data_IF_130115624352
#
_entry.id   IF_130115624352
#
_cell.length_a   1.000
_cell.length_b   1.000
_cell.length_c   1.000
_cell.angle_alpha   90.00
_cell.angle_beta   90.00
_cell.angle_gamma   90.00
#
_symmetry.space_group_name_H-M   'P 1'
#
loop_
_entity.id
_entity.type
_entity.pdbx_description
1 polymer ?
#
# COMPACT_ATOMS: atom_id res chain seq x y z
N UNK A 1 -11.01 -1.76 3.18
CA UNK A 1 -11.43 -3.25 3.62
C UNK A 1 -11.22 -2.91 5.10
N UNK A 2 -10.26 -2.87 5.83
CA UNK A 2 -10.01 -3.13 6.91
C UNK A 2 -11.37 -2.16 8.08
N UNK A 3 -11.31 -0.84 7.75
CA UNK A 3 -11.88 0.18 8.02
C UNK A 3 -13.36 -0.25 8.34
N UNK A 4 -13.93 -1.24 7.40
CA UNK A 4 -15.37 -1.74 7.36
C UNK A 4 -15.46 -2.79 8.35
N UNK A 5 -14.92 -3.11 8.89
CA UNK A 5 -14.88 -4.42 9.51
C UNK A 5 -13.87 -3.89 11.42
N UNK A 6 -13.14 -3.04 11.59
CA UNK A 6 -11.83 -2.49 12.61
C UNK A 6 -12.53 -1.02 13.03
N UNK A 7 -13.33 -0.50 12.19
CA UNK A 7 -13.69 0.80 12.13
C UNK A 7 -13.85 1.00 13.81
N UNK A 8 -14.42 0.24 14.66
CA UNK A 8 -15.64 0.33 15.93
C UNK A 8 -14.79 -0.24 16.81
N UNK A 9 -13.17 -0.42 16.07
CA UNK A 9 -12.26 -1.67 17.58
C UNK A 9 -11.22 -0.62 18.14
N UNK A 10 -10.11 -0.58 19.17
CA UNK A 10 -9.54 0.04 19.59
C UNK A 10 -8.66 0.14 18.75
N UNK A 11 -8.15 -0.94 17.22
CA UNK A 11 -7.51 -0.37 16.08
C UNK A 11 -7.94 0.80 15.22
N UNK A 12 -9.35 0.89 15.27
CA UNK A 12 -9.98 2.25 14.47
C UNK A 12 -9.47 3.85 14.05
N UNK A 13 -9.10 4.09 14.97
CA UNK A 13 -8.49 5.72 15.29
C UNK A 13 -7.39 5.09 14.16
N UNK A 14 -6.41 3.93 14.41
CA UNK A 14 -5.51 4.29 13.67
C UNK A 14 -4.96 3.85 12.32
N UNK A 15 -6.28 2.54 12.04
CA UNK A 15 -6.43 2.30 10.87
C UNK A 15 -7.18 3.58 9.88
N UNK A 16 -7.83 4.19 10.72
CA UNK A 16 -8.39 5.71 9.71
C UNK A 16 -7.38 6.69 9.76
N UNK A 17 -6.36 6.63 10.41
CA UNK A 17 -5.16 7.43 10.26
C UNK A 17 -4.59 7.03 9.10
N UNK A 18 -4.58 5.72 8.80
CA UNK A 18 -3.52 5.35 7.41
C UNK A 18 -4.46 5.62 6.47
N UNK A 19 -5.53 5.53 6.98
CA UNK A 19 -6.61 5.53 5.35
C UNK A 19 -6.59 7.26 4.91
N UNK A 20 -6.65 7.99 5.63
CA UNK A 20 -6.03 9.08 5.35
C UNK A 20 -5.24 9.66 4.72
N UNK A 21 -4.42 9.56 4.82
CA UNK A 21 -2.78 9.21 4.05
C UNK A 21 -2.82 8.36 2.75
N UNK A 22 -3.60 7.65 2.63
CA UNK A 22 -3.86 6.61 1.13
C UNK A 22 -4.83 7.40 0.29
N UNK A 23 -5.96 7.91 1.28
CA UNK A 23 -6.13 8.52 0.43
C UNK A 23 -5.66 9.87 -0.45
N UNK A 24 -5.12 10.66 0.59
CA UNK A 24 -4.02 11.74 -0.04
C UNK A 24 -3.07 11.10 -1.43
N UNK A 25 -2.67 10.17 -0.94
CA UNK A 25 -1.90 9.15 -2.04
C UNK A 25 -2.51 8.80 -3.93
N UNK A 26 -3.54 8.77 -3.04
CA UNK A 26 -4.37 8.04 -4.39
C UNK A 26 -4.79 9.48 -5.14
N UNK A 27 -5.38 10.40 -5.01
CA UNK A 27 -5.73 11.71 -5.12
C UNK A 27 -4.61 12.45 -5.68
N UNK A 28 -3.45 12.40 -5.25
CA UNK A 28 -2.00 12.61 -5.87
C UNK A 28 -1.74 12.37 -7.22
N UNK A 29 -1.89 11.17 -6.81
CA UNK A 29 -1.21 10.24 -8.28
C UNK A 29 -2.64 10.60 -9.17
N UNK A 30 -3.74 10.02 -8.95
CA UNK A 30 -4.76 10.63 -9.74
C UNK A 30 -5.27 11.82 -10.75
N UNK A 31 -4.79 12.85 -9.82
CA UNK A 31 -4.59 13.97 -10.67
C UNK A 31 -3.56 14.52 -11.55
N UNK A 32 -2.22 13.76 -11.37
CA UNK A 32 -0.78 13.47 -12.16
C UNK A 32 -0.77 12.92 -13.43
N UNK A 33 -1.84 11.60 -13.03
CA UNK A 33 -2.16 10.59 -14.06
C UNK A 33 -3.19 11.42 -15.28
N UNK A 34 -4.21 12.54 -14.53
CA UNK A 34 -5.31 13.10 -15.41
C UNK A 34 -4.46 14.34 -16.00
N UNK A 35 -3.58 15.11 -15.22
CA UNK A 35 -2.67 16.09 -15.67
C UNK A 35 -1.45 15.71 -16.96
N UNK A 36 -0.98 14.70 -17.04
CA UNK A 36 -0.17 13.68 -17.80
C UNK A 36 -0.32 13.25 -19.32
N UNK A 37 -2.04 13.10 -18.92
CA UNK A 37 -2.95 11.91 -19.62
C UNK A 37 -2.47 10.69 -19.87
N UNK A 38 -1.60 10.37 -19.28
CA UNK A 38 -1.42 8.86 -18.86
C UNK A 38 -2.86 7.98 -18.69
N UNK A 39 -2.20 6.67 -19.42
CA UNK A 39 -3.98 5.88 -19.37
C UNK A 39 -3.10 4.52 -17.90
N UNK A 40 -4.14 4.88 -16.89
CA UNK A 40 -3.76 4.04 -15.89
C UNK A 40 -4.56 2.69 -16.73
N UNK A 41 -3.66 1.15 -15.22
CA UNK A 41 -4.22 0.29 -16.07
C UNK A 41 -5.32 -0.24 -15.48
N UNK A 42 -5.32 -0.86 -16.67
CA UNK A 42 -6.74 -1.89 -17.38
C UNK A 42 -7.71 -2.42 -16.24
N UNK A 43 -6.73 -2.67 -15.58
CA UNK A 43 -6.87 -3.86 -13.96
C UNK A 43 -7.19 -2.72 -13.00
N UNK A 44 -7.16 -1.97 -12.98
CA UNK A 44 -7.77 -0.89 -11.81
C UNK A 44 -9.04 -1.43 -11.22
N UNK A 45 -10.07 -1.40 -11.61
CA UNK A 45 -11.23 -2.25 -11.01
C UNK A 45 -11.11 -3.32 -10.26
N UNK A 46 -10.30 -4.12 -11.18
CA UNK A 46 -9.78 -5.64 -10.05
C UNK A 46 -9.27 -5.04 -9.41
N UNK A 47 -7.99 -4.82 -9.24
CA UNK A 47 -7.27 -4.24 -7.92
C UNK A 47 -8.25 -3.57 -6.87
N UNK A 48 -9.18 -2.61 -7.04
CA UNK A 48 -10.00 -1.84 -5.80
C UNK A 48 -10.51 -3.01 -5.14
N UNK A 49 -10.98 -4.07 -5.96
CA UNK A 49 -11.82 -5.29 -5.10
C UNK A 49 -11.30 -5.99 -4.29
N UNK A 50 -9.93 -6.25 -5.32
CA UNK A 50 -8.66 -7.50 -4.46
C UNK A 50 -8.78 -6.65 -3.31
N UNK A 51 -7.72 -5.71 -3.05
CA UNK A 51 -7.10 -4.69 -2.30
C UNK A 51 -8.28 -4.35 -1.05
N UNK A 52 -9.73 -3.85 -1.32
CA UNK A 52 -11.10 -4.37 -0.47
C UNK A 52 -11.36 -5.52 0.53
N UNK A 53 -10.84 -6.42 -0.46
CA UNK A 53 -11.21 -8.00 0.20
C UNK A 53 -10.55 -8.22 0.76
N UNK A 54 -8.90 -8.51 0.60
CA UNK A 54 -7.94 -8.69 1.46
C UNK A 54 -7.59 -8.28 2.55
N UNK A 55 -8.20 -6.75 2.44
CA UNK A 55 -8.36 -6.16 3.92
C UNK A 55 -9.47 -6.42 4.54
N UNK A 56 -10.39 -6.46 4.20
CA UNK A 56 -11.65 -6.45 5.04
C UNK A 56 -11.49 -8.43 5.30
N UNK A 57 -11.15 -9.34 4.95
CA UNK A 57 -10.94 -10.35 5.37
C UNK A 57 -9.84 -10.81 6.45
N UNK A 58 -8.47 -10.24 5.86
CA UNK A 58 -7.34 -10.18 7.51
C UNK A 58 -8.13 -9.33 8.61
N UNK A 59 -8.86 -8.56 8.54
CA UNK A 59 -9.63 -7.86 9.49
C UNK A 59 -10.54 -8.62 10.00
N UNK A 60 -11.42 -9.65 9.78
CA UNK A 60 -12.34 -10.17 10.06
C UNK A 60 -11.27 -11.73 10.73
N UNK A 61 -9.89 -11.87 10.70
CA UNK A 61 -9.27 -13.11 11.29
C UNK A 61 -8.56 -12.08 12.35
N UNK A 62 -8.98 -10.44 12.65
CA UNK A 62 -8.44 -9.99 13.97
C UNK A 62 -7.79 -9.10 13.64
N UNK A 63 -7.52 -7.76 14.85
CA UNK A 63 -6.60 -6.67 14.61
C UNK A 63 -5.13 -7.23 13.84
N UNK A 64 -4.68 -8.15 14.92
CA UNK A 64 -2.64 -8.39 14.46
C UNK A 64 -2.86 -8.94 12.84
N UNK A 65 -3.94 -9.73 12.27
CA UNK A 65 -3.49 -10.31 11.24
C UNK A 65 -3.93 -8.84 9.93
N UNK A 66 -5.07 -8.19 10.13
CA UNK A 66 -5.08 -6.85 9.52
C UNK A 66 -3.35 -5.96 9.67
N UNK A 67 -2.97 -5.82 10.69
CA UNK A 67 -1.59 -5.36 10.78
C UNK A 67 -0.66 -6.27 10.30
N UNK A 68 -0.73 -7.13 10.10
CA UNK A 68 0.51 -8.12 9.23
C UNK A 68 0.16 -8.10 7.67
N UNK A 69 -1.25 -7.65 7.21
CA UNK A 69 -1.10 -7.44 5.86
C UNK A 69 -0.89 -6.49 5.64
N UNK A 70 -0.95 -5.03 6.44
CA UNK A 70 -0.58 -3.63 6.07
C UNK A 70 1.25 -4.05 5.99
N UNK A 71 1.63 -4.65 6.98
CA UNK A 71 3.16 -5.25 6.88
C UNK A 71 3.77 -5.85 5.83
N UNK A 72 3.08 -6.62 5.60
CA UNK A 72 2.71 -7.17 4.21
C UNK A 72 2.75 -6.44 2.84
N UNK A 73 1.66 -5.47 2.65
CA UNK A 73 1.57 -4.66 1.63
C UNK A 73 2.92 -3.46 1.20
N UNK A 74 2.99 -2.75 2.72
CA UNK A 74 4.00 -1.93 2.84
C UNK A 74 5.43 -1.97 2.72
N UNK A 75 5.48 -3.46 3.03
CA UNK A 75 6.84 -3.85 2.43
C UNK A 75 7.32 -3.53 1.07
N UNK A 76 6.01 -4.09 0.17
CA UNK A 76 6.40 -4.37 -1.09
C UNK A 76 6.00 -3.06 -1.94
N UNK A 77 5.34 -2.15 -0.85
CA UNK A 77 4.95 -0.56 -1.53
C UNK A 77 6.33 0.30 -1.43
N UNK A 78 7.28 -0.10 -0.38
CA UNK A 78 8.80 0.26 -0.41
C UNK A 78 9.31 0.19 -1.24
N UNK A 79 9.78 -1.81 -1.86
CA UNK A 79 10.82 -1.51 -2.60
C UNK A 79 10.26 -1.11 -4.26
N UNK A 80 8.95 -0.77 -4.33
CA UNK A 80 8.20 -0.05 -5.38
C UNK A 80 8.59 0.77 -5.46
N UNK A 81 8.48 2.24 -4.45
CA UNK A 81 8.95 3.51 -4.74
C UNK A 81 10.13 3.41 -4.52
N UNK A 82 11.04 2.68 -3.68
CA UNK A 82 12.55 2.78 -4.27
C UNK A 82 13.27 2.63 -5.66
N UNK A 83 12.32 1.65 -6.05
CA UNK A 83 12.64 1.75 -7.53
C UNK A 83 12.29 2.28 -8.10
N UNK A 84 11.41 3.16 -8.13
CA UNK A 84 10.83 4.55 -8.95
C UNK A 84 11.55 5.44 -8.66
N UNK A 85 12.05 5.78 -7.24
CA UNK A 85 12.73 6.68 -7.10
C UNK A 85 14.25 7.07 -7.88
N UNK A 86 14.94 5.62 -7.84
CA UNK A 86 16.05 5.34 -8.58
C UNK A 86 16.00 5.44 -9.74
N UNK A 87 14.83 5.03 -10.56
CA UNK A 87 14.82 5.50 -12.45
C UNK A 87 14.43 6.54 -13.14
N UNK A 88 13.62 7.59 -11.51
CA UNK A 88 13.72 9.03 -12.03
C UNK A 88 14.65 9.82 -12.28
N UNK A 89 15.72 9.49 -10.93
CA UNK A 89 16.91 9.95 -10.58
C UNK A 89 17.95 9.79 -11.84
N UNK A 90 17.79 8.83 -12.33
CA UNK A 90 18.70 8.04 -13.55
C UNK A 90 17.99 9.06 -14.71
N UNK A 91 16.91 9.36 -14.93
CA UNK A 91 16.47 10.09 -16.10
C UNK A 91 17.26 11.65 -15.54
N UNK A 92 17.96 12.19 -14.91
CA UNK A 92 18.64 12.74 -14.93
C UNK A 92 17.98 14.64 -14.22
N UNK A 93 16.81 14.06 -13.01
CA UNK A 93 16.17 15.03 -12.44
C UNK A 93 15.38 16.06 -13.39
N UNK A 94 15.06 15.28 -14.50
CA UNK A 94 13.79 16.00 -15.36
C UNK A 94 12.51 15.74 -14.40
N UNK A 95 12.47 14.63 -13.74
CA UNK A 95 10.93 14.47 -13.01
C UNK A 95 11.00 14.31 -11.53
N UNK A 96 12.08 15.70 -10.84
CA UNK A 96 12.50 15.76 -9.44
C UNK A 96 11.04 16.19 -8.72
N UNK A 97 9.93 16.53 -9.31
CA UNK A 97 8.73 16.51 -8.08
C UNK A 97 8.18 15.46 -8.11
N UNK A 98 8.14 14.37 -9.05
CA UNK A 98 7.80 13.22 -8.87
C UNK A 98 8.48 12.41 -8.06
N UNK A 99 9.96 12.12 -8.18
CA UNK A 99 10.82 11.84 -7.73
C UNK A 99 10.53 12.08 -5.77
N UNK A 100 10.29 13.58 -6.06
CA UNK A 100 9.86 13.82 -4.34
C UNK A 100 8.97 13.56 -3.49
N UNK A 101 7.92 13.50 -4.50
CA UNK A 101 6.91 12.56 -4.14
C UNK A 101 6.69 11.16 -3.77
N UNK A 102 7.48 10.66 -4.58
CA UNK A 102 7.42 9.03 -4.42
C UNK A 102 8.15 9.10 -2.83
N UNK A 103 9.36 9.90 -2.88
CA UNK A 103 9.91 9.43 -1.87
C UNK A 103 9.29 9.81 -0.63
N UNK A 104 8.33 10.75 -0.58
CA UNK A 104 7.75 11.20 0.26
C UNK A 104 6.55 10.61 1.01
N UNK A 105 6.45 9.56 0.15
CA UNK A 105 4.87 8.74 0.10
C UNK A 105 5.69 7.13 1.07
N UNK A 106 6.82 7.26 -0.01
CA UNK A 106 7.63 5.94 0.68
C UNK A 106 8.03 6.45 2.33
N UNK A 107 8.44 7.16 2.99
CA UNK A 107 8.20 7.38 4.19
C UNK A 107 7.16 7.12 4.85
N UNK A 108 6.12 7.36 4.61
CA UNK A 108 4.54 7.43 4.90
C UNK A 108 4.10 5.49 5.14
N UNK A 109 4.81 4.99 4.17
CA UNK A 109 4.70 3.41 3.97
C UNK A 109 5.79 2.96 4.93
N UNK A 110 6.89 3.27 5.00
CA UNK A 110 7.63 3.64 6.25
C UNK A 110 7.03 3.41 7.34
N UNK A 111 6.59 4.32 8.46
CA UNK A 111 5.67 4.60 9.29
C UNK A 111 4.34 4.15 9.47
N UNK A 112 3.95 3.35 8.08
CA UNK A 112 2.30 2.28 8.52
C UNK A 112 2.96 1.21 8.74
N UNK A 113 3.99 0.38 7.81
CA UNK A 113 4.52 -0.85 8.15
C UNK A 113 5.32 -1.08 9.93
N UNK A 114 6.15 0.78 10.20
CA UNK A 114 6.48 0.01 11.69
C UNK A 114 5.49 0.27 12.85
N UNK A 115 4.29 0.78 12.55
CA UNK A 115 3.17 0.74 13.12
C UNK A 115 2.51 -0.23 13.87
N UNK A 116 2.51 -0.79 12.07
CA UNK A 116 1.74 -2.05 12.22
C UNK A 116 2.14 -3.38 13.21
N UNK A 117 3.67 -3.35 12.75
CA UNK A 117 4.75 -4.24 13.57
C UNK A 117 4.78 -3.61 14.92
N UNK A 118 4.70 -2.59 15.81
CA UNK A 118 4.27 -1.97 17.34
C UNK A 118 3.09 -2.41 17.81
N UNK A 119 2.23 -2.87 17.38
CA UNK A 119 0.59 -2.89 16.80
C UNK A 119 0.38 -4.78 16.97
N UNK A 120 1.76 -5.37 17.06
CA UNK A 120 1.57 -6.95 16.79
C UNK A 120 1.14 -7.25 15.70
N UNK A 121 1.91 -7.20 14.80
CA UNK A 121 2.05 -7.45 13.12
C UNK A 121 2.39 -8.93 13.44
N UNK A 122 3.43 -9.13 14.00
CA UNK A 122 4.45 -10.67 14.42
C UNK A 122 3.55 -11.80 15.16
N UNK A 123 2.34 -10.83 16.16
CA UNK A 123 1.68 -11.81 16.99
C UNK A 123 0.71 -12.49 16.19
N UNK A 124 0.72 -12.40 14.67
CA UNK A 124 -0.66 -13.17 13.95
C UNK A 124 -0.38 -14.56 14.14
N UNK A 125 -1.51 -15.87 14.08
CA UNK A 125 -0.85 -16.95 13.99
C UNK A 125 -0.85 -17.09 12.19
N UNK A 126 0.38 -17.74 12.21
CA UNK A 126 0.96 -18.01 10.83
C UNK A 126 1.28 -16.75 10.04
N UNK A 127 1.80 -15.82 10.46
CA UNK A 127 2.18 -14.33 9.98
C UNK A 127 3.52 -14.94 8.68
N UNK A 128 4.35 -15.77 8.90
CA UNK A 128 5.54 -15.84 7.74
C UNK A 128 5.06 -15.97 6.63
N UNK A 129 3.88 -17.05 7.05
CA UNK A 129 2.79 -17.63 5.60
C UNK A 129 2.03 -16.66 5.10
N UNK A 130 1.12 -16.20 6.03
CA UNK A 130 0.45 -15.07 5.85
C UNK A 130 1.22 -13.76 5.10
N UNK A 131 2.15 -13.35 5.25
CA UNK A 131 3.35 -12.21 4.91
C UNK A 131 3.87 -12.41 3.50
N UNK A 132 4.30 -14.07 3.46
CA UNK A 132 5.01 -14.10 1.82
C UNK A 132 3.81 -14.19 1.43
N UNK A 133 2.85 -14.66 1.45
CA UNK A 133 0.96 -14.48 0.43
C UNK A 133 1.19 -13.36 -0.06
N UNK A 134 1.14 -12.66 0.87
CA UNK A 134 0.29 -11.09 0.54
C UNK A 134 1.67 -10.21 -0.19
N UNK A 135 2.69 -10.38 0.04
CA UNK A 135 3.46 -10.13 -0.65
C UNK A 135 4.02 -10.39 -2.05
N UNK A 136 4.14 -12.08 -2.69
CA UNK A 136 3.88 -12.75 -3.42
C UNK A 136 2.86 -11.70 -4.59
N UNK A 137 1.50 -11.81 -3.97
CA UNK A 137 0.14 -11.39 -4.66
C UNK A 137 0.15 -9.91 -4.87
N UNK A 138 0.97 -8.96 -3.99
CA UNK A 138 0.79 -7.56 -4.50
C UNK A 138 2.12 -7.36 -5.51
N UNK A 139 3.38 -7.78 -5.41
CA UNK A 139 4.24 -7.88 -6.31
C UNK A 139 3.68 -8.41 -7.40
N UNK A 140 2.58 -9.22 -7.71
CA UNK A 140 1.96 -9.81 -9.27
C UNK A 140 0.99 -8.89 -9.56
N UNK A 141 0.52 -8.46 -8.50
CA UNK A 141 -0.89 -7.24 -9.09
C UNK A 141 -0.04 -6.23 -9.45
N UNK A 142 1.56 -5.38 -8.95
CA UNK A 142 2.14 -4.67 -9.76
C UNK A 142 2.66 -4.46 -11.05
N UNK A 143 3.43 -6.17 -11.37
CA UNK A 143 4.11 -6.32 -12.25
C UNK A 143 2.85 -6.36 -13.28
N UNK A 144 1.92 -6.93 -13.50
CA UNK A 144 1.04 -6.69 -14.36
C UNK A 144 0.15 -5.94 -14.35
N UNK A 145 -0.18 -4.96 -13.23
CA UNK A 145 -0.62 -3.64 -13.78
C UNK A 145 0.33 -2.94 -14.50
N UNK A 146 2.07 -2.51 -14.73
CA UNK A 146 3.20 -2.08 -15.41
C UNK A 146 3.07 -2.55 -17.31
N UNK A 147 2.36 -3.37 -17.54
CA UNK A 147 2.06 -4.08 -18.56
C UNK A 147 0.74 -4.00 -19.63
N UNK A 148 -0.05 -3.81 -18.28
CA UNK A 148 -2.30 -3.35 -18.91
C UNK A 148 -2.26 -2.17 -18.90
#
# INVERSE_FOLDING_TARGET
GQMSVLGKSESGPLISHMLAQEEVHLDTFSKMIGKRRVRPTALLPLWHLAGFALGAGTALLGEKAAMACTVAVEEVIDEHYAAQVEKLEAMGGEEQELSETCEKFRLEELEHRDTALQNGAEKTAGYEGLNALIKTGSRLAIWLSERI
#
